data_IF_877847405250
#
_entry.id   IF_877847405250
#
_cell.length_a   1.000
_cell.length_b   1.000
_cell.length_c   1.000
_cell.angle_alpha   90.00
_cell.angle_beta   90.00
_cell.angle_gamma   90.00
#
_symmetry.space_group_name_H-M   'P 1'
#
loop_
_entity.id
_entity.type
_entity.pdbx_description
1 polymer ?
#
# COMPACT_ATOMS: atom_id res chain seq x y z
N UNK A 1 3.07 -48.08 -57.03
CA UNK A 1 4.13 -48.08 -57.81
C UNK A 1 5.17 -47.11 -58.12
N UNK A 2 6.50 -47.39 -58.15
CA UNK A 2 7.24 -47.25 -57.36
C UNK A 2 8.59 -45.97 -57.88
N UNK A 3 9.37 -45.63 -57.11
CA UNK A 3 10.32 -45.64 -56.85
C UNK A 3 11.59 -44.63 -57.77
N UNK A 4 12.38 -44.45 -58.04
CA UNK A 4 14.09 -43.76 -56.75
C UNK A 4 14.55 -42.95 -57.32
N UNK A 5 15.28 -42.29 -56.48
CA UNK A 5 16.34 -42.30 -56.34
C UNK A 5 17.55 -42.07 -57.33
N UNK A 6 18.79 -41.20 -56.81
CA UNK A 6 20.32 -41.30 -57.21
C UNK A 6 20.47 -40.09 -57.90
N UNK A 7 21.23 -39.54 -57.42
CA UNK A 7 23.26 -39.49 -58.19
C UNK A 7 23.20 -38.61 -59.19
N UNK A 8 24.55 -37.72 -59.24
CA UNK A 8 25.66 -37.81 -58.33
C UNK A 8 26.48 -36.36 -59.03
N UNK A 9 27.83 -36.44 -57.85
CA UNK A 9 28.92 -35.93 -58.30
C UNK A 9 28.89 -34.50 -59.34
N UNK A 10 29.65 -33.30 -58.39
CA UNK A 10 31.30 -33.00 -57.85
C UNK A 10 31.79 -32.97 -59.34
N UNK A 11 32.27 -31.47 -59.42
CA UNK A 11 33.47 -30.88 -59.68
C UNK A 11 33.72 -29.88 -59.06
N UNK A 12 34.91 -29.68 -58.84
CA UNK A 12 35.89 -28.85 -57.67
C UNK A 12 36.61 -27.18 -58.55
N UNK A 13 36.17 -26.53 -57.68
CA UNK A 13 37.22 -25.65 -58.44
C UNK A 13 38.04 -24.50 -56.82
N UNK A 14 39.36 -24.71 -56.79
CA UNK A 14 39.90 -23.49 -55.69
C UNK A 14 39.77 -22.40 -56.30
N UNK A 15 39.64 -21.55 -55.71
CA UNK A 15 40.07 -19.69 -55.43
C UNK A 15 40.38 -19.59 -54.16
N UNK A 16 42.06 -18.92 -54.03
CA UNK A 16 42.14 -18.51 -52.88
C UNK A 16 41.47 -17.00 -52.51
N UNK A 17 40.85 -16.53 -51.23
CA UNK A 17 40.36 -15.37 -50.47
C UNK A 17 40.94 -15.33 -49.67
N UNK A 18 41.41 -14.33 -49.58
CA UNK A 18 42.27 -13.47 -48.27
C UNK A 18 41.33 -13.22 -47.07
N UNK A 19 42.24 -13.65 -46.07
CA UNK A 19 41.41 -13.37 -44.87
C UNK A 19 40.78 -12.03 -44.50
N UNK A 20 40.01 -11.46 -44.32
CA UNK A 20 39.82 -9.92 -43.84
C UNK A 20 38.98 -10.10 -42.36
N UNK A 21 40.19 -10.32 -41.29
CA UNK A 21 39.70 -10.29 -40.02
C UNK A 21 38.53 -8.99 -40.06
N UNK A 22 36.90 -9.51 -39.87
CA UNK A 22 36.51 -8.22 -39.39
C UNK A 22 36.33 -8.64 -37.95
N UNK A 23 36.86 -7.54 -37.20
CA UNK A 23 36.51 -8.15 -35.61
C UNK A 23 34.66 -7.37 -35.59
N UNK A 24 33.99 -8.50 -35.81
CA UNK A 24 32.50 -7.75 -35.23
C UNK A 24 32.51 -7.94 -33.43
N UNK A 25 32.88 -6.25 -32.93
CA UNK A 25 32.43 -5.90 -31.76
C UNK A 25 31.50 -6.72 -31.36
N UNK A 26 31.81 -7.70 -30.15
CA UNK A 26 30.14 -8.16 -29.75
C UNK A 26 29.76 -7.05 -28.98
N UNK A 27 29.04 -6.46 -29.01
CA UNK A 27 27.99 -4.75 -28.34
C UNK A 27 27.11 -5.94 -27.62
N UNK A 28 27.13 -5.84 -25.94
CA UNK A 28 26.95 -6.18 -24.87
C UNK A 28 25.88 -5.32 -24.87
N UNK A 29 24.72 -5.98 -25.10
CA UNK A 29 23.16 -5.18 -24.90
C UNK A 29 23.28 -5.37 -23.65
N UNK A 30 23.24 -4.01 -22.73
CA UNK A 30 22.99 -4.15 -21.57
C UNK A 30 21.73 -4.73 -21.60
N UNK A 31 21.22 -5.20 -20.69
CA UNK A 31 20.10 -5.88 -20.06
C UNK A 31 19.08 -4.66 -20.09
N UNK A 32 18.70 -4.82 -21.11
CA UNK A 32 16.87 -4.06 -21.04
C UNK A 32 16.01 -4.09 -19.57
N UNK A 33 16.22 -2.72 -18.98
CA UNK A 33 14.97 -3.08 -18.08
C UNK A 33 13.46 -3.94 -18.25
N UNK A 34 13.73 -4.81 -17.12
CA UNK A 34 12.40 -5.71 -17.58
C UNK A 34 11.46 -4.08 -17.07
N UNK A 35 10.27 -4.38 -18.34
CA UNK A 35 9.24 -3.12 -18.36
C UNK A 35 8.31 -3.66 -17.15
N UNK A 36 8.09 -2.96 -15.61
CA UNK A 36 7.54 -2.54 -14.87
C UNK A 36 5.54 -3.38 -15.55
N UNK A 37 5.24 -4.17 -14.60
CA UNK A 37 3.93 -4.40 -15.18
C UNK A 37 3.06 -3.19 -15.21
N UNK A 38 1.91 -3.25 -15.75
CA UNK A 38 0.98 -2.29 -16.14
C UNK A 38 0.20 -1.54 -14.85
N UNK A 39 0.40 -0.29 -14.62
CA UNK A 39 -0.35 0.04 -13.08
C UNK A 39 0.77 0.17 -12.03
N UNK A 40 2.09 -0.06 -11.93
CA UNK A 40 3.23 0.44 -11.03
C UNK A 40 4.44 1.24 -11.52
N UNK A 41 4.04 1.97 -10.65
CA UNK A 41 4.72 3.42 -10.61
C UNK A 41 5.46 3.86 -9.62
N UNK A 42 6.68 4.53 -9.98
CA UNK A 42 7.63 5.29 -8.51
C UNK A 42 7.47 6.88 -8.95
N UNK A 43 6.94 7.21 -7.87
CA UNK A 43 6.16 8.89 -7.96
C UNK A 43 7.21 9.79 -7.02
N UNK A 44 8.15 10.64 -7.07
CA UNK A 44 8.73 11.68 -6.20
C UNK A 44 7.72 12.30 -5.61
N UNK A 45 8.22 12.60 -4.08
CA UNK A 45 6.89 13.72 -3.69
C UNK A 45 7.40 14.58 -3.24
N UNK A 46 8.16 14.85 -2.70
CA UNK A 46 9.51 15.80 -1.91
C UNK A 46 10.80 15.54 -1.15
N UNK A 47 11.62 15.69 -2.27
CA UNK A 47 13.50 15.65 -1.56
C UNK A 47 13.42 14.11 -1.82
N UNK A 48 13.85 13.75 -0.95
CA UNK A 48 13.64 12.60 -0.96
C UNK A 48 13.11 11.44 -0.49
N UNK A 49 11.79 11.71 -0.56
CA UNK A 49 10.33 11.26 0.01
C UNK A 49 10.13 11.13 -1.36
N UNK A 50 9.05 10.00 -1.74
CA UNK A 50 8.27 9.39 -2.81
C UNK A 50 7.72 8.32 -2.37
N UNK A 51 6.82 7.98 -3.87
CA UNK A 51 5.79 6.85 -3.47
C UNK A 51 5.49 5.71 -4.49
N UNK A 52 5.33 4.51 -4.52
CA UNK A 52 5.26 3.47 -5.15
C UNK A 52 3.82 3.04 -5.17
N UNK A 53 2.65 3.28 -6.32
CA UNK A 53 2.01 2.60 -6.73
C UNK A 53 2.29 1.04 -7.11
N UNK A 54 1.08 0.51 -7.13
CA UNK A 54 1.32 -1.35 -7.03
C UNK A 54 -0.29 -1.39 -6.77
N UNK A 55 -0.57 -2.85 -6.59
CA UNK A 55 -1.38 -3.52 -6.23
C UNK A 55 -1.54 -3.72 -4.79
N UNK A 56 -2.73 -3.09 -3.88
CA UNK A 56 -3.00 -2.69 -3.08
C UNK A 56 -2.64 -1.11 -2.40
N UNK A 57 -2.44 -1.19 -1.00
CA UNK A 57 -1.94 0.00 -0.45
C UNK A 57 -0.63 0.80 -1.33
N UNK A 58 -0.93 2.13 -1.03
CA UNK A 58 0.36 3.16 -1.33
C UNK A 58 1.57 2.42 -0.76
N UNK A 59 2.78 2.40 -1.05
CA UNK A 59 4.03 2.08 -0.57
C UNK A 59 4.79 3.79 -0.29
N UNK A 60 4.88 4.01 1.14
CA UNK A 60 6.00 5.16 0.92
C UNK A 60 7.34 4.82 0.74
N UNK A 61 8.26 5.91 0.52
CA UNK A 61 9.98 5.39 0.58
C UNK A 61 10.64 6.53 0.96
N UNK A 62 11.66 6.56 1.80
CA UNK A 62 12.56 7.67 2.08
C UNK A 62 13.86 7.04 1.57
N UNK A 63 14.66 7.13 0.58
CA UNK A 63 16.18 7.16 0.53
C UNK A 63 16.82 8.42 -0.28
N UNK A 64 18.30 8.63 0.97
CA UNK A 64 18.98 9.27 0.97
C UNK A 64 20.26 8.53 1.11
N UNK A 65 22.10 9.57 1.02
CA UNK A 65 22.88 8.36 1.10
C UNK A 65 23.16 7.91 2.84
N UNK A 66 22.38 8.13 3.31
CA UNK A 66 22.83 7.37 5.06
C UNK A 66 21.74 6.93 4.77
N UNK A 67 20.28 6.65 5.18
CA UNK A 67 19.46 5.70 5.27
C UNK A 67 18.60 5.34 4.40
N UNK A 68 17.70 4.37 4.26
CA UNK A 68 16.44 3.54 3.63
C UNK A 68 15.39 3.96 4.78
N UNK A 69 14.17 4.21 4.40
CA UNK A 69 13.26 3.80 4.92
C UNK A 69 11.99 3.34 3.93
N UNK A 70 11.18 2.52 4.21
CA UNK A 70 10.08 1.78 3.44
C UNK A 70 8.47 2.32 4.38
N UNK A 71 7.75 2.19 4.10
CA UNK A 71 6.24 2.29 4.80
C UNK A 71 5.52 1.33 3.75
N UNK A 72 4.56 0.52 4.34
CA UNK A 72 3.67 -0.13 3.74
C UNK A 72 4.68 -1.44 3.23
N UNK A 73 4.00 -2.49 2.31
CA UNK A 73 4.82 -3.59 1.88
C UNK A 73 4.02 -4.37 0.49
N UNK A 74 2.48 -3.31 0.59
CA UNK A 74 1.13 -4.38 -0.30
C UNK A 74 1.52 -6.17 -0.40
N UNK A 75 1.40 -6.37 -1.68
CA UNK A 75 1.81 -7.91 -2.31
C UNK A 75 2.69 -8.29 -2.38
N UNK A 76 2.88 -9.47 -2.07
CA UNK A 76 4.49 -10.11 -2.72
C UNK A 76 4.89 -9.63 -4.12
N UNK A 77 3.80 -9.84 -5.24
CA UNK A 77 4.48 -9.49 -6.94
C UNK A 77 4.77 -7.47 -6.78
N UNK A 78 4.05 -7.10 -5.98
CA UNK A 78 4.55 -5.48 -6.16
C UNK A 78 5.52 -5.28 -5.50
N UNK A 79 5.50 -5.88 -4.14
CA UNK A 79 6.36 -5.50 -3.32
C UNK A 79 8.10 -5.64 -4.14
N UNK A 80 8.21 -6.77 -5.06
CA UNK A 80 8.96 -7.12 -5.48
C UNK A 80 9.77 -5.82 -6.12
N UNK A 81 8.99 -5.76 -7.16
CA UNK A 81 9.19 -4.65 -8.00
C UNK A 81 9.81 -3.49 -7.27
N UNK A 82 9.00 -2.99 -6.29
CA UNK A 82 9.13 -2.02 -5.25
C UNK A 82 10.87 -2.00 -4.77
N UNK A 83 10.74 -3.47 -3.98
CA UNK A 83 12.11 -3.40 -3.83
C UNK A 83 13.61 -3.44 -4.83
N UNK A 84 13.30 -4.17 -6.07
CA UNK A 84 14.38 -3.82 -7.52
C UNK A 84 14.25 -2.16 -6.98
N UNK A 85 13.33 -1.51 -7.85
CA UNK A 85 13.59 -0.13 -7.45
C UNK A 85 14.18 0.66 -6.47
N UNK A 86 13.74 -0.03 -5.42
CA UNK A 86 14.68 0.87 -4.54
C UNK A 86 16.19 0.57 -4.23
N UNK A 87 16.11 -0.86 -4.52
CA UNK A 87 17.73 -1.43 -5.11
C UNK A 87 18.51 -0.54 -5.88
N UNK A 88 17.92 -0.08 -6.73
CA UNK A 88 18.55 1.18 -7.77
C UNK A 88 19.03 2.24 -7.34
N UNK A 89 17.94 2.87 -6.59
CA UNK A 89 18.29 3.95 -6.11
C UNK A 89 18.92 4.12 -4.50
N UNK A 90 19.49 3.16 -3.98
CA UNK A 90 20.21 3.28 -2.47
C UNK A 90 21.11 2.39 -3.00
N UNK A 91 21.66 1.52 -4.26
CA UNK A 91 22.18 0.95 -4.28
C UNK A 91 22.35 -0.32 -3.46
N UNK A 92 21.64 -0.96 -3.43
CA UNK A 92 21.36 -2.15 -2.56
C UNK A 92 21.97 -1.81 -1.53
N UNK A 93 21.87 -0.77 -0.43
CA UNK A 93 21.75 -0.58 0.64
C UNK A 93 20.69 -1.21 1.69
N UNK A 94 20.81 -2.02 2.82
CA UNK A 94 19.85 -2.57 3.64
C UNK A 94 18.80 -0.91 3.92
N UNK A 95 17.81 -2.24 4.22
CA UNK A 95 16.77 -1.18 4.56
C UNK A 95 16.89 -0.83 6.25
N UNK A 96 16.50 -0.05 7.19
CA UNK A 96 16.86 0.68 7.71
C UNK A 96 15.38 0.43 8.25
N UNK A 97 14.29 1.05 8.09
CA UNK A 97 13.29 0.76 8.66
C UNK A 97 12.19 0.09 7.98
N UNK A 98 11.43 -1.34 7.76
CA UNK A 98 10.20 -1.25 7.24
C UNK A 98 8.93 -0.84 7.99
N UNK A 99 8.10 0.20 7.87
CA UNK A 99 7.02 0.23 8.59
C UNK A 99 5.77 -0.07 8.17
N UNK A 100 5.22 -0.79 8.76
CA UNK A 100 3.81 -1.02 8.98
C UNK A 100 2.36 0.12 9.52
N UNK A 101 1.83 0.65 8.57
CA UNK A 101 1.06 1.74 8.84
C UNK A 101 -0.43 0.93 9.50
N UNK A 102 -0.80 -0.20 9.06
CA UNK A 102 -1.79 -1.57 9.77
C UNK A 102 -1.50 -2.59 9.33
N UNK A 103 -2.41 -3.86 9.78
CA UNK A 103 -1.62 -5.13 9.84
C UNK A 103 -2.85 -5.73 8.66
N UNK A 104 -3.65 -4.95 7.68
CA UNK A 104 -3.86 -5.71 6.54
C UNK A 104 -3.38 -5.95 5.04
N UNK A 105 -3.51 -6.88 4.76
CA UNK A 105 -2.75 -8.02 3.62
C UNK A 105 -2.25 -6.88 2.75
N UNK A 106 -3.04 -6.02 2.26
CA UNK A 106 -2.71 -4.91 0.60
C UNK A 106 -1.37 -4.29 1.42
N UNK A 107 -0.95 -3.82 2.92
CA UNK A 107 -0.03 -3.26 3.00
C UNK A 107 0.98 -4.15 3.65
N UNK A 108 0.90 -5.47 4.63
CA UNK A 108 1.77 -6.29 4.73
C UNK A 108 2.14 -7.78 4.14
N UNK A 109 1.53 -8.17 2.82
CA UNK A 109 1.94 -9.33 2.61
C UNK A 109 2.93 -9.35 2.07
N UNK A 110 3.14 -8.34 1.44
CA UNK A 110 5.32 -8.24 0.84
C UNK A 110 6.01 -8.16 1.98
N UNK A 111 5.78 -7.96 3.49
CA UNK A 111 6.90 -8.05 4.35
C UNK A 111 7.72 -8.95 3.93
N UNK A 112 7.64 -10.67 4.00
CA UNK A 112 8.18 -11.64 3.59
C UNK A 112 9.81 -11.43 2.74
N UNK A 113 9.07 -10.22 1.48
CA UNK A 113 9.91 -9.99 0.71
C UNK A 113 11.03 -8.88 0.80
N UNK A 114 10.69 -8.29 1.48
CA UNK A 114 11.56 -7.22 2.47
C UNK A 114 12.39 -7.74 3.65
N UNK A 115 12.12 -8.65 4.37
CA UNK A 115 12.67 -8.78 5.67
C UNK A 115 14.05 -9.27 5.22
N UNK A 116 14.17 -10.24 4.30
CA UNK A 116 15.84 -10.23 4.17
C UNK A 116 16.67 -9.12 4.08
N UNK A 117 16.28 -8.18 3.74
CA UNK A 117 17.42 -7.04 3.63
C UNK A 117 16.70 -5.61 4.38
N UNK A 118 15.81 -6.08 5.24
CA UNK A 118 15.42 -4.87 6.25
C UNK A 118 16.69 -4.93 8.02
N UNK A 119 16.68 -4.30 8.29
CA UNK A 119 17.21 -4.33 9.85
C UNK A 119 15.95 -4.09 10.79
N UNK A 120 15.02 -3.42 10.46
CA UNK A 120 13.91 -3.19 11.76
C UNK A 120 12.75 -3.29 10.63
N UNK A 121 11.31 -4.01 11.06
CA UNK A 121 9.99 -4.27 10.75
C UNK A 121 9.29 -3.30 11.90
N UNK A 122 8.74 -2.01 11.79
CA UNK A 122 8.26 -0.97 13.00
C UNK A 122 6.76 -1.30 12.75
N UNK A 123 5.77 -0.88 13.90
CA UNK A 123 4.81 -1.27 14.00
C UNK A 123 3.99 -0.28 14.64
N UNK A 124 3.18 0.05 15.11
CA UNK A 124 2.06 0.27 16.30
C UNK A 124 1.75 -1.02 16.74
N UNK A 125 1.84 -0.82 18.44
CA UNK A 125 1.51 -2.19 19.40
C UNK A 125 0.67 -3.19 19.29
N UNK A 126 -0.14 -3.14 18.83
CA UNK A 126 -1.47 -3.81 18.30
C UNK A 126 -1.28 -4.46 16.97
N UNK A 127 -0.66 -3.66 16.39
CA UNK A 127 -0.46 -4.13 14.76
C UNK A 127 0.26 -5.76 14.80
N UNK A 128 0.85 -6.69 15.02
CA UNK A 128 1.26 -7.83 15.27
C UNK A 128 0.29 -8.43 15.75
N UNK A 129 -0.69 -8.17 16.29
CA UNK A 129 -1.18 -9.17 17.48
C UNK A 129 -2.65 -9.31 16.39
N UNK A 130 -2.81 -7.95 15.58
CA UNK A 130 -3.89 -7.93 14.51
C UNK A 130 -3.93 -8.75 13.17
N UNK A 131 -2.66 -8.22 12.77
CA UNK A 131 -1.87 -9.43 11.52
C UNK A 131 -1.92 -10.89 11.90
N UNK A 132 -1.39 -11.32 12.86
CA UNK A 132 -1.39 -12.89 13.42
C UNK A 132 -3.14 -13.39 13.60
N UNK A 133 -3.97 -12.41 14.34
CA UNK A 133 -5.48 -13.08 13.95
C UNK A 133 -5.57 -13.03 12.81
N UNK A 134 -5.75 -11.86 11.56
CA UNK A 134 -6.36 -11.50 10.71
C UNK A 134 -5.35 -13.41 9.75
N UNK A 135 -4.34 -13.36 9.68
CA UNK A 135 -3.79 -14.55 9.31
C UNK A 135 -4.51 -15.99 9.81
N UNK A 136 -4.92 -16.27 11.06
CA UNK A 136 -5.61 -17.39 11.76
C UNK A 136 -6.72 -17.31 11.20
N UNK A 137 -7.71 -16.12 10.76
CA UNK A 137 -8.83 -16.24 10.54
C UNK A 137 -9.17 -17.14 8.68
N UNK A 138 -8.19 -16.37 8.02
CA UNK A 138 -7.83 -16.63 6.88
C UNK A 138 -7.54 -18.12 6.64
N UNK A 139 -6.43 -18.49 7.98
CA UNK A 139 -6.24 -20.00 7.23
C UNK A 139 -7.52 -21.06 7.61
N UNK A 140 -8.28 -19.88 8.62
CA UNK A 140 -10.00 -21.13 9.16
C UNK A 140 -11.03 -21.61 7.99
N UNK A 141 -10.71 -20.16 7.14
CA UNK A 141 -11.41 -19.91 5.94
C UNK A 141 -11.01 -20.67 4.96
N UNK A 142 -10.32 -21.59 5.03
CA UNK A 142 -9.53 -22.05 4.00
C UNK A 142 -10.21 -23.55 3.65
N UNK A 143 -10.45 -23.79 2.51
CA UNK A 143 -11.20 -25.01 2.08
C UNK A 143 -10.79 -26.17 2.58
N UNK A 144 -11.33 -27.48 2.61
CA UNK A 144 -10.46 -28.84 2.59
C UNK A 144 -10.00 -29.28 1.79
N UNK A 145 -8.04 -29.35 1.95
CA UNK A 145 -7.41 -29.96 0.79
C UNK A 145 -6.21 -28.60 0.14
N UNK A 146 -6.42 -27.63 0.49
CA UNK A 146 -6.57 -26.73 0.03
C UNK A 146 -5.00 -26.21 0.83
N UNK A 147 -3.89 -25.65 0.56
CA UNK A 147 -3.24 -25.55 1.37
C UNK A 147 -3.20 -24.27 2.08
N UNK A 148 -2.27 -24.21 3.34
CA UNK A 148 -3.22 -22.77 4.13
C UNK A 148 -2.42 -21.33 3.47
N UNK A 149 -2.69 -20.38 3.77
CA UNK A 149 -1.67 -18.92 3.57
C UNK A 149 -0.85 -19.27 4.31
N UNK A 150 0.70 -18.83 3.54
CA UNK A 150 2.02 -18.68 5.13
C UNK A 150 1.57 -17.79 5.60
N UNK A 151 2.44 -17.90 6.55
CA UNK A 151 2.51 -17.62 8.07
C UNK A 151 3.17 -15.73 7.48
N UNK A 152 2.03 -15.12 8.39
CA UNK A 152 2.72 -13.72 8.26
C UNK A 152 4.18 -13.30 8.53
N UNK A 153 4.44 -12.31 8.02
CA UNK A 153 6.02 -11.56 8.71
C UNK A 153 5.71 -10.40 9.24
N UNK A 154 5.34 -10.56 10.68
CA UNK A 154 5.20 -9.31 11.71
C UNK A 154 6.27 -8.45 11.66
N UNK A 155 5.91 -7.47 12.13
CA UNK A 155 6.90 -6.71 12.77
C UNK A 155 7.94 -6.72 14.40
N UNK A 156 9.12 -6.73 14.20
CA UNK A 156 10.29 -7.03 15.11
C UNK A 156 10.72 -6.15 16.14
N UNK A 157 10.08 -4.50 15.85
CA UNK A 157 9.73 -3.55 16.86
C UNK A 157 8.24 -2.67 16.74
N UNK A 158 8.12 -2.25 18.21
CA UNK A 158 6.57 -2.13 18.10
C UNK A 158 7.05 -0.69 18.98
N UNK A 159 5.57 0.68 19.25
CA UNK A 159 5.84 1.60 19.70
C UNK A 159 4.20 1.34 20.11
N UNK A 160 3.71 2.56 21.18
CA UNK A 160 2.79 2.42 21.88
C UNK A 160 1.99 3.68 21.19
N UNK A 161 2.18 5.02 21.55
CA UNK A 161 1.59 5.95 21.21
C UNK A 161 2.49 6.99 20.00
N UNK A 162 3.85 7.53 20.57
CA UNK A 162 4.65 7.41 19.61
C UNK A 162 6.06 7.44 19.26
N UNK A 163 6.71 7.22 18.04
CA UNK A 163 8.13 6.64 17.80
C UNK A 163 8.73 8.38 17.09
N UNK A 164 10.13 8.53 17.39
CA UNK A 164 10.55 9.29 16.60
C UNK A 164 12.20 9.44 16.73
N UNK A 165 13.37 9.28 15.54
CA UNK A 165 14.38 9.06 15.27
C UNK A 165 14.84 9.97 14.15
N UNK A 166 15.94 10.35 14.23
CA UNK A 166 16.72 10.85 12.88
C UNK A 166 16.87 9.26 11.96
N UNK A 167 16.60 9.85 10.86
CA UNK A 167 16.43 8.40 9.53
C UNK A 167 17.31 9.50 8.60
N UNK A 168 18.40 9.05 7.99
CA UNK A 168 19.47 9.75 7.16
C UNK A 168 18.79 11.49 7.81
N UNK A 169 19.00 12.03 6.67
CA UNK A 169 18.88 13.46 6.42
C UNK A 169 17.07 14.06 6.95
N UNK A 170 16.40 13.10 7.11
CA UNK A 170 15.23 13.06 7.88
C UNK A 170 15.12 13.25 9.38
N UNK A 171 13.98 13.38 9.74
CA UNK A 171 13.29 12.79 11.09
C UNK A 171 12.38 11.80 10.78
N UNK A 172 12.23 11.08 11.19
CA UNK A 172 10.53 10.12 11.10
C UNK A 172 10.07 9.94 12.04
N UNK A 173 8.70 10.56 12.52
CA UNK A 173 7.94 10.54 13.45
C UNK A 173 6.92 9.50 13.27
N UNK A 174 6.69 8.78 13.78
CA UNK A 174 5.19 7.52 14.06
C UNK A 174 4.33 8.47 15.45
N UNK A 175 3.13 8.24 14.88
CA UNK A 175 2.05 8.89 16.10
C UNK A 175 0.64 7.82 16.11
N UNK A 176 0.58 7.37 16.78
CA UNK A 176 -1.21 6.56 17.25
C UNK A 176 -2.14 7.04 17.69
N UNK A 177 -3.11 7.78 17.32
CA UNK A 177 -4.46 8.48 17.81
C UNK A 177 -5.41 8.04 17.78
N UNK A 178 -5.22 6.46 18.51
CA UNK A 178 -6.15 5.87 18.83
C UNK A 178 -6.75 5.04 17.45
N UNK A 179 -8.12 4.28 18.25
CA UNK A 179 -8.76 3.42 17.36
C UNK A 179 -9.63 4.22 16.50
N UNK A 180 -9.27 3.84 14.66
CA UNK A 180 -9.76 4.45 13.88
C UNK A 180 -10.20 3.53 12.80
N UNK A 181 -9.07 3.63 11.95
CA UNK A 181 -9.90 2.23 10.28
C UNK A 181 -9.56 0.76 11.16
N UNK A 182 -8.74 0.77 11.96
CA UNK A 182 -8.26 -0.28 12.83
C UNK A 182 -8.10 0.31 14.17
N UNK A 183 -7.68 -0.79 15.05
CA UNK A 183 -6.67 -0.37 16.29
C UNK A 183 -5.77 -0.21 16.21
N UNK A 184 -4.85 -0.41 15.06
CA UNK A 184 -3.38 -0.44 15.71
C UNK A 184 -2.35 0.59 14.41
N UNK A 185 -3.45 1.54 13.45
CA UNK A 185 -2.88 2.58 12.92
C UNK A 185 -2.16 3.26 12.95
N UNK A 186 -0.84 3.43 11.91
CA UNK A 186 0.13 4.67 12.45
C UNK A 186 -0.02 5.66 11.09
N UNK A 187 0.50 6.72 11.80
CA UNK A 187 0.37 7.52 10.86
C UNK A 187 1.98 7.87 10.84
N UNK A 188 2.86 8.00 9.85
CA UNK A 188 3.87 8.76 9.76
C UNK A 188 4.68 9.44 8.77
N UNK A 189 5.42 10.75 9.70
CA UNK A 189 5.83 12.43 9.07
C UNK A 189 7.26 11.94 9.03
N UNK A 190 7.29 12.58 7.95
CA UNK A 190 8.57 12.92 7.45
C UNK A 190 8.89 14.71 7.85
N UNK A 191 9.35 14.86 8.91
CA UNK A 191 9.06 16.09 9.53
C UNK A 191 9.56 17.32 8.98
N UNK A 192 11.61 17.05 7.87
CA UNK A 192 11.64 18.23 7.56
C UNK A 192 11.12 18.35 5.96
N UNK A 193 10.86 17.09 5.40
CA UNK A 193 10.22 16.91 3.78
C UNK A 193 8.87 17.71 4.02
N UNK A 194 8.02 17.93 5.41
CA UNK A 194 6.71 18.10 5.50
C UNK A 194 5.66 17.01 4.60
N UNK A 195 6.27 15.82 4.43
CA UNK A 195 5.33 14.61 3.86
C UNK A 195 4.82 13.64 4.91
N UNK A 196 3.38 13.40 4.83
CA UNK A 196 3.04 12.67 5.98
C UNK A 196 2.05 11.77 5.25
N UNK A 197 2.54 10.08 5.82
CA UNK A 197 1.61 9.16 4.96
C UNK A 197 0.61 8.37 5.95
N UNK A 198 -0.75 8.44 6.10
CA UNK A 198 -1.54 8.19 6.29
C UNK A 198 -2.23 6.68 6.46
N UNK A 199 -2.05 6.27 5.76
CA UNK A 199 -1.97 4.59 5.47
C UNK A 199 -3.43 4.74 5.38
N UNK A 200 -4.55 3.50 5.70
CA UNK A 200 -6.01 3.89 5.86
C UNK A 200 -6.45 4.73 6.56
N UNK A 201 -6.09 5.84 6.94
CA UNK A 201 -6.92 6.87 7.73
C UNK A 201 -7.16 7.79 6.98
N UNK A 202 -6.97 7.36 5.42
CA UNK A 202 -7.39 7.90 4.12
C UNK A 202 -7.94 7.20 3.14
N UNK A 203 -9.30 6.78 2.81
CA UNK A 203 -9.46 6.74 1.13
C UNK A 203 -10.25 8.09 0.73
N UNK A 204 -9.21 8.17 0.03
CA UNK A 204 -9.72 9.95 -0.99
C UNK A 204 -10.10 9.23 -2.21
N UNK A 205 -11.53 9.57 -1.66
CA UNK A 205 -12.85 9.61 -2.51
C UNK A 205 -13.38 8.18 -2.79
N UNK A 206 -12.98 7.17 -2.15
CA UNK A 206 -13.56 6.07 -1.73
C UNK A 206 -14.24 5.61 -0.31
N UNK A 207 -15.16 4.79 -0.84
CA UNK A 207 -15.81 4.15 0.18
C UNK A 207 -14.47 3.40 0.98
N UNK A 208 -14.37 3.96 2.55
CA UNK A 208 -13.86 3.03 3.40
C UNK A 208 -14.00 1.61 4.13
N UNK A 209 -12.95 1.04 3.95
CA UNK A 209 -13.00 -0.43 5.01
C UNK A 209 -13.08 -0.26 6.54
N UNK A 210 -13.68 -0.10 7.28
CA UNK A 210 -14.16 -0.14 8.81
C UNK A 210 -13.97 -1.11 9.42
N UNK A 211 -12.92 -1.63 9.99
CA UNK A 211 -12.62 -2.89 10.78
C UNK A 211 -13.26 -3.18 12.42
N UNK A 212 -14.40 -3.26 12.08
CA UNK A 212 -15.14 -3.62 13.18
C UNK A 212 -14.37 -4.75 14.22
N UNK A 213 -14.20 -5.95 13.88
CA UNK A 213 -13.26 -6.88 14.51
C UNK A 213 -12.09 -6.39 14.82
N UNK A 214 -11.25 -5.66 14.28
CA UNK A 214 -9.75 -5.13 14.63
C UNK A 214 -10.16 -4.08 15.15
N UNK A 215 -11.26 -3.38 15.68
CA UNK A 215 -11.48 -2.27 16.97
C UNK A 215 -11.53 -1.04 16.37
N UNK A 216 -12.04 -0.91 15.16
CA UNK A 216 -12.31 0.11 14.48
C UNK A 216 -13.50 1.04 15.10
N UNK A 217 -13.16 2.72 15.04
CA UNK A 217 -14.14 3.45 15.57
C UNK A 217 -14.58 5.05 14.65
N UNK A 218 -15.28 4.36 14.25
CA UNK A 218 -15.90 5.69 13.20
C UNK A 218 -15.45 7.51 13.73
N UNK A 219 -16.26 7.46 15.26
CA UNK A 219 -15.94 8.46 16.14
C UNK A 219 -14.78 8.67 16.84
N UNK A 220 -13.86 8.28 16.83
CA UNK A 220 -12.20 8.30 17.02
C UNK A 220 -11.85 8.98 15.65
N UNK A 221 -12.29 8.14 14.68
CA UNK A 221 -11.14 8.27 13.29
C UNK A 221 -11.49 9.62 13.15
N UNK A 222 -12.99 10.63 13.13
CA UNK A 222 -13.77 11.99 12.82
C UNK A 222 -12.22 12.67 13.51
N UNK A 223 -12.17 12.56 14.75
CA UNK A 223 -11.40 13.39 15.44
C UNK A 223 -10.13 13.28 15.71
N UNK A 224 -9.18 11.81 14.89
CA UNK A 224 -8.11 12.14 14.49
C UNK A 224 -7.68 12.50 13.50
N UNK A 225 -8.26 12.45 12.42
CA UNK A 225 -8.35 13.02 11.07
C UNK A 225 -7.77 15.04 10.90
N UNK A 226 -9.33 15.59 12.45
CA UNK A 226 -9.17 16.88 12.55
C UNK A 226 -7.94 17.68 12.99
N UNK A 227 -7.38 16.36 14.05
CA UNK A 227 -6.36 16.57 15.17
C UNK A 227 -5.15 16.53 13.93
N UNK A 228 -4.96 15.67 13.40
CA UNK A 228 -3.75 15.79 11.83
C UNK A 228 -3.86 16.41 11.14
N UNK A 229 -5.06 16.96 10.33
CA UNK A 229 -4.93 18.07 9.54
C UNK A 229 -4.87 19.68 10.17
N UNK A 230 -4.83 19.44 11.79
CA UNK A 230 -4.69 20.95 11.91
C UNK A 230 -3.53 20.71 13.19
N UNK A 231 -2.57 19.97 13.22
CA UNK A 231 -0.95 19.53 13.52
C UNK A 231 -0.04 19.77 12.69
N UNK A 232 -0.29 19.99 11.47
CA UNK A 232 0.77 19.91 10.27
C UNK A 232 0.70 21.20 9.52
N UNK A 233 1.92 21.89 9.08
CA UNK A 233 1.71 22.83 8.39
C UNK A 233 0.68 22.40 7.20
N UNK A 234 0.21 24.22 6.18
CA UNK A 234 -0.13 24.14 5.05
C UNK A 234 0.31 23.68 3.95
N UNK A 235 1.59 23.64 3.93
CA UNK A 235 2.60 22.95 2.97
C UNK A 235 2.87 21.40 2.46
N UNK A 236 2.34 20.80 4.12
CA UNK A 236 2.64 19.24 4.15
C UNK A 236 1.34 18.88 2.78
N UNK A 237 2.17 17.66 2.64
CA UNK A 237 1.62 16.63 1.55
C UNK A 237 1.21 15.35 2.26
N UNK A 238 0.33 15.11 1.85
CA UNK A 238 0.12 13.80 2.83
C UNK A 238 -0.36 12.61 1.50
N UNK A 239 -0.04 11.65 2.18
CA UNK A 239 0.02 10.37 1.29
C UNK A 239 -0.93 9.52 1.85
N UNK A 240 -1.93 8.73 0.71
CA UNK A 240 -3.21 8.20 1.24
C UNK A 240 -3.17 6.49 0.64
N UNK A 241 -3.36 5.81 1.47
CA UNK A 241 -3.45 4.36 1.65
C UNK A 241 -3.89 3.90 0.34
N UNK A 242 -5.28 4.80 -0.07
CA UNK A 242 -5.76 4.00 -1.58
C UNK A 242 -6.91 5.69 -1.78
N UNK A 243 -6.95 5.73 -3.16
CA UNK A 243 -7.52 6.46 -3.75
C UNK A 243 -8.14 6.36 -4.83
N UNK A 244 -9.39 7.32 -5.15
CA UNK A 244 -9.58 7.04 -6.29
C UNK A 244 -8.51 7.39 -7.44
N UNK A 245 -8.96 7.02 -8.25
CA UNK A 245 -7.65 7.24 -9.78
C UNK A 245 -8.07 8.87 -10.08
N UNK A 246 -9.32 9.31 -10.22
CA UNK A 246 -9.37 10.61 -10.34
C UNK A 246 -9.14 11.52 -9.58
N UNK A 247 -8.76 11.43 -8.41
CA UNK A 247 -7.60 12.21 -7.37
C UNK A 247 -6.64 11.65 -6.87
N UNK A 248 -6.03 11.02 -6.98
CA UNK A 248 -4.54 10.57 -6.60
C UNK A 248 -4.45 9.97 -5.55
N UNK A 249 -3.18 9.23 -5.19
CA UNK A 249 -2.88 9.23 -3.90
C UNK A 249 -2.44 10.26 -2.68
N UNK A 250 -1.97 11.52 -3.36
CA UNK A 250 -1.88 12.24 -2.47
C UNK A 250 -2.27 13.88 -2.38
N UNK A 251 -2.07 14.61 -1.75
CA UNK A 251 -2.77 15.65 -1.51
C UNK A 251 -2.36 16.72 -0.07
N UNK A 252 -3.61 17.53 0.43
CA UNK A 252 -3.83 18.48 1.55
C UNK A 252 -4.41 17.94 2.65
N UNK A 253 -4.13 19.03 3.97
CA UNK A 253 -5.11 18.39 4.88
C UNK A 253 -6.71 18.68 4.51
N UNK A 254 -7.23 19.49 3.61
CA UNK A 254 -8.64 19.45 2.75
C UNK A 254 -8.92 17.92 2.51
N UNK A 255 -8.52 16.98 2.43
CA UNK A 255 -8.90 15.79 2.07
C UNK A 255 -9.01 14.74 3.31
N UNK A 256 -8.37 15.33 4.20
CA UNK A 256 -8.47 14.79 5.07
C UNK A 256 -10.02 15.15 6.25
N UNK A 257 -9.74 16.04 6.00
CA UNK A 257 -11.53 17.02 6.41
C UNK A 257 -12.31 16.63 5.47
N UNK A 258 -11.99 16.47 4.15
CA UNK A 258 -13.43 15.40 3.69
C UNK A 258 -13.68 14.29 3.88
N UNK A 259 -12.39 13.36 4.18
CA UNK A 259 -12.88 12.14 4.51
C UNK A 259 -13.49 12.24 6.16
N UNK A 260 -13.29 12.94 6.70
CA UNK A 260 -13.79 13.39 8.38
C UNK A 260 -15.38 13.40 7.90
N UNK A 261 -15.81 14.97 7.20
CA UNK A 261 -16.96 15.34 6.86
C UNK A 261 -17.54 13.67 6.14
N UNK A 262 -17.37 13.52 5.40
CA UNK A 262 -17.72 11.95 4.82
C UNK A 262 -17.90 10.61 6.25
N UNK A 263 -17.38 10.58 6.92
CA UNK A 263 -17.54 9.95 7.83
C UNK A 263 -18.55 10.54 9.05
N UNK A 264 -18.81 11.51 9.25
CA UNK A 264 -19.51 12.37 9.97
C UNK A 264 -21.07 12.04 9.21
N UNK A 265 -21.05 12.21 8.03
CA UNK A 265 -22.44 12.24 7.34
C UNK A 265 -22.64 10.89 7.46
N UNK A 266 -21.79 9.94 6.77
CA UNK A 266 -22.27 8.50 7.37
C UNK A 266 -22.93 8.11 8.44
N UNK A 267 -22.28 8.52 9.30
CA UNK A 267 -22.77 7.94 10.99
C UNK A 267 -24.07 9.39 11.10
N UNK A 268 -24.23 10.12 10.53
CA UNK A 268 -25.92 10.96 10.75
C UNK A 268 -26.96 10.05 10.28
N UNK A 269 -26.55 9.96 8.92
CA UNK A 269 -27.26 9.26 7.71
C UNK A 269 -27.99 7.69 8.57
N UNK A 270 -27.06 7.28 8.82
CA UNK A 270 -27.03 5.60 9.70
C UNK A 270 -28.65 5.89 11.03
N UNK A 271 -27.74 6.99 11.82
CA UNK A 271 -28.74 7.28 12.69
C UNK A 271 -30.34 8.05 12.26
N UNK A 272 -30.15 8.16 11.13
CA UNK A 272 -31.20 8.93 10.79
C UNK A 272 -32.65 8.07 10.52
N UNK A 273 -31.89 6.88 9.73
CA UNK A 273 -32.93 5.53 9.64
C UNK A 273 -32.97 4.68 10.70
N UNK A 274 -32.06 4.79 11.38
CA UNK A 274 -32.58 4.14 12.58
C UNK A 274 -33.61 4.87 13.34
N UNK A 275 -33.33 6.00 13.43
CA UNK A 275 -34.54 7.38 14.35
C UNK A 275 -36.01 6.59 13.99
N UNK A 276 -35.89 6.70 12.40
CA UNK A 276 -37.12 6.39 11.74
C UNK A 276 -37.54 5.17 11.53
N UNK A 277 -37.26 4.21 12.37
CA UNK A 277 -37.84 2.75 12.94
C UNK A 277 -37.18 2.15 11.97
N UNK A 278 -36.19 2.13 10.82
CA UNK A 278 -35.84 1.08 9.49
C UNK A 278 -35.26 -0.31 10.18
N UNK A 279 -35.68 -1.35 9.94
CA UNK A 279 -34.72 -2.81 10.42
C UNK A 279 -33.66 -2.34 9.39
N UNK A 280 -32.74 -3.17 10.24
CA UNK A 280 -31.07 -3.38 10.15
C UNK A 280 -31.24 -3.77 8.53
N UNK A 281 -31.83 -4.43 8.10
CA UNK A 281 -32.08 -4.85 6.36
C UNK A 281 -32.09 -3.85 5.50
N UNK A 282 -33.03 -2.92 5.90
CA UNK A 282 -33.75 -2.21 5.22
C UNK A 282 -32.16 -0.83 4.64
N UNK A 283 -32.14 -0.85 6.09
CA UNK A 283 -30.54 0.17 5.90
C UNK A 283 -29.43 -0.47 4.97
N UNK A 284 -29.21 -1.79 5.26
CA UNK A 284 -27.84 -2.58 4.51
C UNK A 284 -27.89 -2.44 3.17
N UNK A 285 -29.46 -2.35 2.60
CA UNK A 285 -29.66 -2.09 1.47
C UNK A 285 -29.45 -1.07 0.50
N UNK A 286 -29.70 -0.08 1.24
CA UNK A 286 -29.49 0.90 0.36
C UNK A 286 -28.21 1.61 -0.46
N UNK A 287 -28.28 1.60 -1.47
CA UNK A 287 -27.49 1.61 -3.03
C UNK A 287 -27.48 2.84 -3.34
N UNK A 288 -28.40 3.96 -2.83
CA UNK A 288 -27.96 5.53 -3.34
C UNK A 288 -26.95 6.24 -2.69
N UNK A 289 -26.11 6.93 -3.72
CA UNK A 289 -24.95 7.77 -2.77
C UNK A 289 -24.99 8.36 -1.97
N UNK A 290 -24.24 8.25 -0.62
CA UNK A 290 -24.54 9.50 0.60
C UNK A 290 -24.45 11.09 0.31
N UNK A 291 -25.62 11.30 0.75
CA UNK A 291 -26.15 12.52 0.32
C UNK A 291 -24.49 14.05 0.67
N UNK A 292 -23.97 14.54 -0.63
CA UNK A 292 -23.09 15.47 -0.45
C UNK A 292 -21.71 14.63 -0.51
N UNK A 293 -21.78 13.67 -1.27
CA UNK A 293 -20.88 12.28 -1.61
C UNK A 293 -20.98 11.71 -2.83
N UNK A 294 -21.27 12.12 -3.93
CA UNK A 294 -21.18 11.50 -5.03
C UNK A 294 -20.09 10.90 -5.18
N UNK A 295 -18.83 11.53 -5.11
CA UNK A 295 -17.85 10.76 -5.75
C UNK A 295 -16.63 9.66 -5.26
N UNK A 296 -18.15 8.91 -3.55
CA UNK A 296 -17.51 7.48 -3.27
C UNK A 296 -18.30 6.77 -4.05
N UNK A 297 -19.54 7.15 -4.90
CA UNK A 297 -20.33 5.85 -5.61
C UNK A 297 -21.49 5.74 -4.76
N UNK A 298 -22.09 4.54 -5.16
CA UNK A 298 -23.31 3.80 -4.46
C UNK A 298 -22.90 3.78 -2.83
N UNK A 299 -23.54 3.68 -2.03
CA UNK A 299 -23.41 3.11 -0.81
C UNK A 299 -23.31 1.71 -0.74
N UNK A 300 -22.34 0.76 -0.12
CA UNK A 300 -22.17 -0.18 0.15
C UNK A 300 -22.41 -1.08 1.28
N UNK A 301 -23.21 -2.49 1.58
CA UNK A 301 -23.37 -2.79 2.34
C UNK A 301 -22.57 -3.07 3.77
N UNK A 302 -20.78 -2.81 3.46
CA UNK A 302 -19.77 -3.54 4.55
C UNK A 302 -19.91 -1.90 5.18
N UNK A 303 -19.89 -0.72 4.54
CA UNK A 303 -20.33 0.49 5.02
C UNK A 303 -20.98 0.79 5.77
N UNK A 304 -22.25 0.56 5.65
CA UNK A 304 -23.65 0.52 6.38
C UNK A 304 -23.58 0.23 7.68
N UNK A 305 -23.02 -1.27 7.55
CA UNK A 305 -23.33 -2.10 8.61
C UNK A 305 -22.43 -1.78 9.72
N UNK A 306 -20.84 -1.36 9.44
CA UNK A 306 -19.84 -0.72 10.30
C UNK A 306 -20.36 0.58 10.86
N UNK A 307 -21.23 1.14 10.38
CA UNK A 307 -22.24 2.35 10.89
C UNK A 307 -22.66 2.45 12.01
N UNK A 308 -23.76 1.33 11.31
CA UNK A 308 -25.18 0.89 11.83
C UNK A 308 -24.76 0.23 12.84
N UNK A 309 -23.43 -0.60 13.24
CA UNK A 309 -23.07 -1.30 14.49
C UNK A 309 -22.47 0.31 15.50
N UNK A 310 -21.84 0.90 14.76
CA UNK A 310 -21.25 2.03 15.75
C UNK A 310 -22.68 2.95 16.49
N UNK A 311 -23.79 3.15 15.55
CA UNK A 311 -24.80 4.28 16.08
C UNK A 311 -25.83 3.15 17.09
N UNK A 312 -25.63 1.81 16.63
CA UNK A 312 -26.92 1.50 17.68
C UNK A 312 -26.10 0.46 18.70
N UNK A 313 -25.17 0.30 18.86
CA UNK A 313 -24.09 0.06 19.77
C UNK A 313 -23.64 0.75 20.73
#
# INVERSE_FOLDING_TARGET
MPLNRRQFLATTSMAAAVSAFNRRALGATAPQAAQAPPGTSFVPVRGTIGIFNGQGGTIGWHVDPHAVAIIDAQFPATAKICLEGIDQRSGSRPIDYLVNTHHHADHTSGNPVFRPVTRTILAQANEPRLQLEAAARAAAAVKPGSPPPPAPVVANATYEKAWRKPVGTEVMALNYYGPAHTSGDSVITFEKAEVVHMGDLVFNRLHPYIDKPAGASIANWIRSLEAIAGEHPKSAIFVYGHANPKFGPTGSAADLLAMRDYLTALLEFVRGQVKAGKPREAILAIVEPLPGFPDQGPLVPRVLSAAYEEVAG
#
